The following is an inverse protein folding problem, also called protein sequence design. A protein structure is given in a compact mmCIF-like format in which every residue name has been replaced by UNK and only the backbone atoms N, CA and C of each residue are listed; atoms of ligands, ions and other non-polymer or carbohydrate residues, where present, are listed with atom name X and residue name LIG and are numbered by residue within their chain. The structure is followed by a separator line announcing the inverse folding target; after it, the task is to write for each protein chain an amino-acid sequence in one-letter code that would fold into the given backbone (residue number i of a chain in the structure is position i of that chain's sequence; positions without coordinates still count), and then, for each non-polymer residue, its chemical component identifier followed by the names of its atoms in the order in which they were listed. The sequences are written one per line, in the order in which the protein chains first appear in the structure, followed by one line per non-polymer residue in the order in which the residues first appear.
data_IF_743539652670
#
_entry.id   IF_743539652670
#
_cell.length_a   1.000
_cell.length_b   1.000
_cell.length_c   1.000
_cell.angle_alpha   90.00
_cell.angle_beta   90.00
_cell.angle_gamma   90.00
#
_symmetry.space_group_name_H-M   'P 1'
#
loop_
_entity.id
_entity.type
_entity.pdbx_description
1 polymer ?
#
# COMPACT_ATOMS: atom_id res chain seq x y z
N UNK A 1 17.30 -19.18 -47.98
CA UNK A 1 17.28 -17.32 -47.03
C UNK A 1 15.47 -17.19 -46.90
N UNK A 2 15.11 -17.21 -45.69
CA UNK A 2 14.26 -16.11 -45.03
C UNK A 2 12.73 -16.88 -45.17
N UNK A 3 12.12 -17.44 -43.53
CA UNK A 3 10.89 -17.84 -43.58
C UNK A 3 10.45 -18.12 -42.29
N UNK A 4 11.45 -17.82 -41.23
CA UNK A 4 11.23 -17.88 -39.94
C UNK A 4 10.54 -16.61 -39.25
N UNK A 5 10.96 -15.36 -39.73
CA UNK A 5 10.82 -14.09 -38.83
C UNK A 5 9.35 -13.93 -39.10
N UNK A 6 8.12 -14.64 -39.65
CA UNK A 6 7.10 -13.89 -40.27
C UNK A 6 5.84 -13.98 -38.73
N UNK A 7 5.87 -15.38 -37.98
CA UNK A 7 5.05 -15.62 -37.28
C UNK A 7 5.62 -15.75 -35.88
N UNK A 8 6.83 -15.25 -35.13
CA UNK A 8 7.27 -14.64 -34.27
C UNK A 8 6.75 -13.08 -33.80
N UNK A 9 6.66 -11.96 -35.14
CA UNK A 9 6.45 -10.98 -34.69
C UNK A 9 4.72 -10.85 -34.27
N UNK A 10 3.53 -11.32 -34.58
CA UNK A 10 2.57 -11.36 -34.15
C UNK A 10 2.56 -12.37 -32.57
N UNK A 11 2.60 -13.78 -32.15
CA UNK A 11 2.82 -14.16 -31.34
C UNK A 11 3.67 -13.05 -30.38
N UNK A 12 4.73 -12.49 -30.49
CA UNK A 12 4.88 -11.53 -29.67
C UNK A 12 4.20 -10.23 -29.23
N UNK A 13 3.49 -9.39 -30.24
CA UNK A 13 2.87 -8.40 -30.10
C UNK A 13 1.39 -8.98 -29.58
N UNK A 14 0.79 -10.56 -29.57
CA UNK A 14 0.18 -11.07 -28.70
C UNK A 14 -0.05 -10.93 -27.08
N UNK A 15 1.63 -11.55 -26.98
CA UNK A 15 1.99 -11.26 -25.41
C UNK A 15 2.46 -9.97 -24.90
N UNK A 16 3.02 -9.57 -25.66
CA UNK A 16 3.05 -8.26 -24.94
C UNK A 16 2.04 -7.52 -25.05
N UNK A 17 1.03 -7.51 -26.32
CA UNK A 17 -0.36 -6.78 -26.20
C UNK A 17 -1.69 -7.09 -25.04
N UNK A 18 -1.10 -8.71 -24.54
CA UNK A 18 -1.98 -8.97 -23.09
C UNK A 18 -1.23 -9.08 -22.12
N UNK A 19 0.25 -8.48 -21.85
CA UNK A 19 1.48 -8.32 -20.63
C UNK A 19 1.38 -7.01 -20.40
N UNK A 20 1.45 -5.94 -21.28
CA UNK A 20 1.69 -4.40 -21.44
C UNK A 20 0.14 -3.75 -21.36
N UNK A 21 -0.98 -4.31 -20.89
CA UNK A 21 -2.58 -3.50 -21.39
C UNK A 21 -2.39 -2.74 -19.54
N UNK A 22 -2.80 -1.67 -19.65
CA UNK A 22 -2.87 -0.76 -18.49
C UNK A 22 -4.64 -0.56 -18.48
N UNK A 23 -5.43 -0.86 -19.05
CA UNK A 23 -6.83 -0.87 -19.09
C UNK A 23 -7.50 -2.17 -19.35
N UNK A 24 -8.19 -2.42 -18.31
CA UNK A 24 -9.02 -3.53 -18.60
C UNK A 24 -10.37 -3.22 -18.21
N UNK A 25 -11.52 -3.57 -19.88
CA UNK A 25 -12.86 -2.96 -19.29
C UNK A 25 -13.28 -3.30 -17.60
N UNK A 26 -12.84 -4.22 -17.40
CA UNK A 26 -13.19 -5.09 -15.60
C UNK A 26 -12.78 -3.95 -14.75
N UNK A 27 -11.69 -3.78 -14.71
CA UNK A 27 -10.97 -2.45 -14.15
C UNK A 27 -11.49 -0.99 -14.47
N UNK A 28 -11.80 -0.48 -15.51
CA UNK A 28 -12.70 0.81 -15.82
C UNK A 28 -13.82 0.68 -15.24
N UNK A 29 -14.58 -0.11 -15.79
CA UNK A 29 -15.76 -0.67 -15.30
C UNK A 29 -16.32 -0.37 -13.54
N UNK A 30 -15.35 -1.24 -13.02
CA UNK A 30 -15.22 -1.16 -11.37
C UNK A 30 -14.67 0.40 -10.70
N UNK A 31 -13.87 0.65 -11.37
CA UNK A 31 -13.01 2.24 -10.96
C UNK A 31 -14.55 3.17 -11.02
N UNK A 32 -15.20 3.09 -12.68
CA UNK A 32 -16.25 3.70 -12.56
C UNK A 32 -17.63 3.82 -11.62
N UNK A 33 -17.98 2.68 -11.62
CA UNK A 33 -19.18 1.96 -10.40
C UNK A 33 -18.27 2.61 -9.02
N UNK A 34 -17.24 2.36 -8.47
CA UNK A 34 -16.84 2.89 -7.67
C UNK A 34 -17.14 4.62 -6.93
N UNK A 35 -16.38 5.18 -7.97
CA UNK A 35 -16.64 6.91 -8.03
C UNK A 35 -18.04 7.05 -7.82
N UNK A 36 -18.69 6.29 -8.87
CA UNK A 36 -20.41 6.73 -8.63
C UNK A 36 -20.54 6.72 -6.88
N UNK A 37 -20.21 5.74 -6.49
CA UNK A 37 -20.57 5.01 -5.30
C UNK A 37 -19.68 6.21 -4.41
N UNK A 38 -18.83 6.49 -4.44
CA UNK A 38 -18.11 7.82 -3.86
C UNK A 38 -18.81 8.68 -3.80
N UNK A 39 -19.39 9.27 -5.07
CA UNK A 39 -20.10 10.52 -4.42
C UNK A 39 -21.41 10.35 -4.37
N UNK A 40 -22.02 9.32 -4.37
CA UNK A 40 -23.67 8.95 -2.89
C UNK A 40 -23.14 9.01 -2.10
N UNK A 41 -21.62 8.80 -1.27
CA UNK A 41 -21.58 8.67 0.01
C UNK A 41 -20.00 9.25 0.58
N UNK A 42 -20.43 10.28 0.26
CA UNK A 42 -18.35 11.19 0.33
C UNK A 42 -17.82 10.97 1.62
N UNK A 43 -19.05 11.25 2.69
CA UNK A 43 -18.47 11.47 3.61
C UNK A 43 -17.79 10.33 4.64
N UNK A 44 -18.51 9.21 5.09
CA UNK A 44 -18.58 7.75 5.57
C UNK A 44 -18.38 6.66 5.01
N UNK A 45 -18.55 6.78 3.40
CA UNK A 45 -19.36 5.81 2.47
C UNK A 45 -20.06 4.98 2.64
N UNK A 46 -20.15 3.83 2.62
CA UNK A 46 -21.21 2.59 2.51
C UNK A 46 -21.29 1.42 3.78
N UNK A 47 -19.95 1.65 4.22
CA UNK A 47 -19.45 1.22 5.48
C UNK A 47 -18.26 -0.09 4.80
N UNK A 48 -17.74 -0.66 6.19
CA UNK A 48 -16.57 -1.68 5.70
C UNK A 48 -17.33 -3.01 4.89
N UNK A 49 -16.70 -3.20 3.92
CA UNK A 49 -17.05 -4.40 3.54
C UNK A 49 -18.48 -4.68 2.70
N UNK A 50 -18.78 -3.57 2.29
CA UNK A 50 -20.46 -3.70 1.65
C UNK A 50 -20.47 -2.73 0.50
N UNK A 51 -19.31 -2.78 -0.14
CA UNK A 51 -18.89 -2.16 -1.53
C UNK A 51 -19.15 -3.37 -2.10
N UNK A 52 -19.86 -3.19 -3.40
CA UNK A 52 -20.29 -4.06 -4.56
C UNK A 52 -20.16 -2.76 -5.63
N UNK A 53 -19.28 -3.00 -6.62
CA UNK A 53 -19.70 -2.58 -8.00
C UNK A 53 -19.69 -3.25 -8.86
N UNK A 54 -21.38 -2.35 -9.34
CA UNK A 54 -21.71 -2.79 -10.69
C UNK A 54 -21.70 -2.07 -12.15
N UNK A 55 -21.56 -2.79 -12.95
CA UNK A 55 -21.52 -1.91 -14.47
C UNK A 55 -22.42 -2.82 -15.36
N UNK A 56 -22.45 -2.13 -17.07
CA UNK A 56 -22.74 -3.10 -17.54
C UNK A 56 -21.95 -2.47 -18.90
N UNK A 57 -21.91 -3.96 -19.63
CA UNK A 57 -20.85 -3.77 -21.17
C UNK A 57 -21.71 -3.26 -22.26
N UNK A 58 -20.98 -2.55 -23.08
CA UNK A 58 -21.75 -2.23 -24.62
C UNK A 58 -22.78 -2.94 -25.48
N UNK A 59 -22.28 -4.42 -24.86
CA UNK A 59 -23.15 -5.48 -25.29
C UNK A 59 -24.42 -5.72 -24.34
N UNK A 60 -24.57 -5.12 -23.37
CA UNK A 60 -26.06 -5.27 -21.80
C UNK A 60 -25.47 -5.92 -20.84
N UNK A 61 -24.13 -6.86 -20.94
CA UNK A 61 -23.64 -7.79 -19.98
C UNK A 61 -23.60 -6.90 -18.87
N UNK A 62 -24.13 -7.23 -17.60
CA UNK A 62 -24.00 -7.18 -16.59
C UNK A 62 -22.81 -7.42 -15.53
N UNK A 63 -22.26 -6.88 -15.38
CA UNK A 63 -20.56 -7.34 -14.22
C UNK A 63 -21.00 -6.94 -12.71
N UNK A 64 -20.56 -7.63 -12.02
CA UNK A 64 -20.23 -7.32 -10.55
C UNK A 64 -18.60 -7.75 -9.60
N UNK A 65 -18.26 -6.65 -8.93
CA UNK A 65 -16.85 -6.46 -8.70
C UNK A 65 -17.10 -6.75 -7.06
N UNK A 66 -16.75 -7.34 -6.35
CA UNK A 66 -16.49 -7.03 -4.89
C UNK A 66 -15.58 -6.43 -4.77
N UNK A 67 -14.32 -5.81 -5.15
CA UNK A 67 -12.83 -4.48 -5.03
C UNK A 67 -12.98 -4.00 -6.54
N UNK A 68 -12.84 -2.76 -5.86
CA UNK A 68 -12.28 -1.75 -7.27
C UNK A 68 -11.29 -2.04 -7.82
N UNK A 69 -10.33 -2.67 -7.37
CA UNK A 69 -9.04 -3.03 -7.66
C UNK A 69 -7.79 -2.04 -7.71
N UNK A 70 -8.28 -0.78 -6.61
CA UNK A 70 -7.86 0.24 -6.46
C UNK A 70 -7.91 0.43 -4.79
N UNK A 71 -7.22 0.32 -4.17
CA UNK A 71 -7.55 0.23 -2.33
C UNK A 71 -8.18 1.42 -2.07
N UNK A 72 -7.20 2.70 -2.65
CA UNK A 72 -7.82 4.31 -2.08
C UNK A 72 -8.80 4.47 -2.67
N UNK A 73 -9.95 4.12 -3.57
CA UNK A 73 -11.14 4.33 -3.94
C UNK A 73 -11.66 3.04 -3.59
N UNK A 74 -11.55 1.96 -2.98
CA UNK A 74 -12.21 0.91 -2.49
C UNK A 74 -12.81 1.92 -1.26
N UNK A 75 -11.38 2.39 -0.30
CA UNK A 75 -11.72 2.65 0.76
C UNK A 75 -12.13 4.11 0.98
N UNK A 76 -12.04 4.61 -0.06
CA UNK A 76 -13.03 5.76 -0.21
C UNK A 76 -14.49 5.75 -0.31
N UNK A 77 -15.08 4.53 -1.28
CA UNK A 77 -16.14 4.40 -1.03
C UNK A 77 -16.80 3.51 0.10
N UNK A 78 -15.90 2.76 1.39
CA UNK A 78 -16.76 1.86 2.02
C UNK A 78 -16.67 3.14 3.56
N UNK A 79 -15.32 3.80 3.33
CA UNK A 79 -15.36 4.62 4.76
C UNK A 79 -15.00 6.03 3.95
N UNK A 80 -15.50 6.62 3.06
CA UNK A 80 -15.57 8.08 2.87
C UNK A 80 -13.98 9.01 2.94
N UNK A 81 -14.38 10.28 2.82
CA UNK A 81 -13.08 11.14 3.34
C UNK A 81 -12.65 10.70 4.51
N UNK A 82 -13.53 10.58 5.87
CA UNK A 82 -12.97 10.35 6.92
C UNK A 82 -12.33 9.68 7.46
N UNK A 83 -12.65 8.05 6.60
CA UNK A 83 -11.50 6.81 5.72
C UNK A 83 -10.00 7.52 5.47
N UNK A 84 -10.21 8.20 4.32
CA UNK A 84 -8.98 8.55 3.47
C UNK A 84 -8.24 9.70 4.53
N UNK A 85 -8.51 10.75 5.10
CA UNK A 85 -7.97 11.35 6.07
C UNK A 85 -6.77 10.03 7.40
N UNK A 86 -7.63 9.65 7.81
CA UNK A 86 -7.29 8.43 8.87
C UNK A 86 -5.89 7.53 7.92
N UNK A 87 -6.31 7.35 6.97
CA UNK A 87 -5.21 6.57 5.68
C UNK A 87 -3.94 7.46 5.79
N UNK A 88 -4.22 9.14 5.03
CA UNK A 88 -3.15 9.95 4.90
C UNK A 88 -2.31 9.81 6.25
N UNK A 89 -2.96 10.10 7.40
CA UNK A 89 -2.26 10.25 8.68
C UNK A 89 -1.78 9.24 9.04
N UNK A 90 -1.34 7.79 8.43
CA UNK A 90 -1.20 6.97 9.05
C UNK A 90 -0.14 6.67 7.85
N UNK A 91 -0.13 7.14 6.72
CA UNK A 91 0.62 6.92 5.83
C UNK A 91 1.70 8.00 6.03
N UNK A 92 1.55 9.28 6.69
CA UNK A 92 2.59 10.76 7.15
C UNK A 92 2.99 9.97 8.39
N UNK A 93 2.75 9.15 9.15
CA UNK A 93 3.15 8.86 10.52
C UNK A 93 4.51 7.97 9.75
N UNK A 94 3.92 6.87 8.98
CA UNK A 94 4.88 5.60 9.03
C UNK A 94 6.38 6.52 7.94
N UNK A 95 5.82 7.37 7.27
CA UNK A 95 7.04 8.15 6.78
C UNK A 95 7.67 9.20 7.65
N UNK A 96 7.53 9.86 8.28
CA UNK A 96 7.98 10.47 9.69
C UNK A 96 8.89 9.54 10.53
N UNK A 97 8.48 7.80 10.65
CA UNK A 97 9.07 6.72 11.36
C UNK A 97 10.70 6.23 10.62
N UNK A 98 9.91 6.53 9.33
CA UNK A 98 11.12 6.12 8.34
C UNK A 98 12.25 7.15 7.97
N UNK A 99 11.87 8.20 8.29
CA UNK A 99 13.07 9.80 8.43
C UNK A 99 13.36 9.95 9.64
N UNK A 100 12.84 9.43 10.59
CA UNK A 100 13.73 9.31 11.78
C UNK A 100 15.01 8.17 11.83
N UNK A 101 14.34 7.50 11.60
CA UNK A 101 14.84 6.07 11.46
C UNK A 101 16.13 6.37 10.43
N UNK A 102 15.81 7.19 9.34
CA UNK A 102 17.90 7.67 8.74
C UNK A 102 18.35 8.43 8.66
N UNK A 103 18.07 9.43 10.13
CA UNK A 103 18.59 10.48 10.84
C UNK A 103 19.63 9.75 11.58
N UNK A 104 18.67 8.56 12.46
CA UNK A 104 19.67 7.98 13.36
C UNK A 104 21.29 7.70 13.27
N UNK A 105 21.69 7.11 11.42
CA UNK A 105 22.88 6.01 11.11
C UNK A 105 23.33 7.41 10.38
N UNK A 106 24.59 7.04 10.93
CA UNK A 106 25.74 8.04 9.56
C UNK A 106 25.56 7.37 8.21
N UNK A 107 25.51 5.75 8.32
CA UNK A 107 25.03 5.36 6.93
C UNK A 107 24.15 4.97 6.65
N UNK A 108 24.00 4.62 5.17
CA UNK A 108 22.58 3.85 5.43
C UNK A 108 22.25 2.47 5.11
N UNK A 109 21.36 1.62 6.15
CA UNK A 109 21.23 0.66 6.49
C UNK A 109 20.75 -0.42 5.05
N UNK A 110 21.36 -1.47 4.72
CA UNK A 110 20.61 -2.10 3.56
C UNK A 110 19.09 -2.54 4.20
N UNK A 111 18.67 -2.81 5.45
CA UNK A 111 17.81 -3.22 6.00
C UNK A 111 16.57 -1.84 5.61
N UNK A 112 16.76 -0.69 6.25
CA UNK A 112 16.21 0.53 6.00
C UNK A 112 16.20 0.93 4.34
N UNK A 113 16.86 0.79 3.37
CA UNK A 113 16.72 1.18 2.06
C UNK A 113 15.47 -0.08 1.58
N UNK A 114 15.89 -1.82 1.86
CA UNK A 114 14.95 -2.53 1.16
C UNK A 114 13.46 -2.01 2.13
N UNK A 115 13.50 -1.65 3.13
CA UNK A 115 12.13 -1.49 3.52
C UNK A 115 11.60 0.25 3.22
N UNK A 116 12.25 1.16 2.22
CA UNK A 116 11.86 2.01 1.87
C UNK A 116 11.32 1.57 0.44
N UNK A 117 12.13 1.12 0.09
CA UNK A 117 11.58 0.02 -1.70
C UNK A 117 10.37 -0.26 -1.40
N UNK A 118 9.98 -1.20 -0.23
CA UNK A 118 9.26 -2.53 -0.27
C UNK A 118 7.73 -1.47 -0.14
N UNK A 119 8.02 -0.49 0.64
CA UNK A 119 7.13 0.75 1.24
C UNK A 119 6.43 0.90 -0.06
N UNK A 120 7.40 1.64 -0.59
CA UNK A 120 7.08 3.12 -1.82
C UNK A 120 6.17 1.61 -2.97
N UNK A 121 6.80 0.18 -3.26
CA UNK A 121 6.14 -0.48 -3.91
C UNK A 121 4.42 -1.04 -3.11
N UNK A 122 4.48 -1.41 -1.90
CA UNK A 122 2.93 -1.10 -0.97
C UNK A 122 2.00 -0.08 -1.52
N UNK A 123 2.41 1.07 -1.40
CA UNK A 123 1.95 2.76 -1.57
C UNK A 123 1.51 2.37 -2.92
N UNK A 124 2.47 2.42 -3.87
CA UNK A 124 1.79 2.76 -5.48
C UNK A 124 1.50 1.42 -5.71
N UNK A 125 1.35 0.27 -6.23
CA UNK A 125 1.27 -0.83 -6.31
C UNK A 125 -0.56 -0.81 -5.58
N UNK A 126 -0.55 -0.80 -4.26
CA UNK A 126 -1.84 -0.30 -4.00
C UNK A 126 -3.36 0.10 -4.69
N UNK A 127 -2.66 1.08 -5.23
CA UNK A 127 -3.68 1.87 -6.57
C UNK A 127 -3.70 1.10 -7.29
N UNK A 128 -3.46 0.08 -7.83
CA UNK A 128 -3.79 -0.84 -8.82
C UNK A 128 -4.05 -2.38 -8.61
N UNK A 129 -4.30 -2.61 -7.45
CA UNK A 129 -4.70 -3.75 -6.86
C UNK A 129 -5.31 -4.07 -5.43
N UNK A 130 -5.90 -4.86 -5.05
CA UNK A 130 -6.82 -4.87 -3.81
C UNK A 130 -5.83 -5.84 -2.53
N UNK A 131 -4.60 -4.93 -2.64
CA UNK A 131 -3.69 -5.79 -1.24
C UNK A 131 -3.84 -5.63 -0.28
N UNK A 132 -4.72 -4.80 0.68
CA UNK A 132 -5.01 -4.71 2.23
C UNK A 132 -5.95 -5.43 2.32
N UNK A 133 -6.61 -6.40 1.61
CA UNK A 133 -7.77 -7.45 1.58
C UNK A 133 -6.92 -8.83 1.84
N UNK A 134 -5.60 -8.83 1.76
CA UNK A 134 -4.73 -9.60 2.10
C UNK A 134 -3.86 -9.55 3.89
N UNK A 135 -4.50 -9.40 4.61
CA UNK A 135 -3.78 -8.94 5.54
C UNK A 135 -2.36 -9.55 6.17
N UNK A 136 -2.42 -10.12 5.42
CA UNK A 136 -0.81 -10.80 5.67
C UNK A 136 0.06 -10.14 4.68
N UNK A 137 -0.01 -8.55 3.78
CA UNK A 137 0.74 -8.15 3.03
C UNK A 137 0.98 -6.72 3.68
N UNK A 138 -0.25 -6.16 4.28
CA UNK A 138 0.13 -4.68 5.31
C UNK A 138 0.93 -5.25 6.40
N UNK A 139 0.85 -6.57 7.03
CA UNK A 139 1.42 -7.35 8.38
C UNK A 139 2.65 -6.90 7.88
N UNK A 140 3.33 -7.80 6.87
CA UNK A 140 4.49 -7.64 6.11
C UNK A 140 5.16 -6.28 6.25
N UNK A 141 4.12 -5.58 5.32
CA UNK A 141 5.00 -3.73 5.33
C UNK A 141 5.21 -3.24 6.81
N UNK A 142 4.55 -3.44 7.66
CA UNK A 142 4.61 -2.67 9.51
C UNK A 142 5.89 -3.41 9.94
N UNK A 143 5.79 -4.55 9.77
CA UNK A 143 6.77 -5.56 10.15
C UNK A 143 8.48 -4.49 9.62
N UNK A 144 8.35 -4.94 8.44
CA UNK A 144 9.76 -3.93 7.62
C UNK A 144 10.10 -2.62 8.35
N UNK A 145 8.77 -1.87 8.64
CA UNK A 145 9.20 -0.97 9.22
C UNK A 145 9.78 -0.58 10.50
N UNK A 146 8.92 -1.66 11.35
CA UNK A 146 9.19 -1.56 12.65
C UNK A 146 10.68 -2.11 12.86
N UNK A 147 11.19 -3.26 12.06
CA UNK A 147 12.51 -3.73 12.03
C UNK A 147 13.59 -2.57 11.56
N UNK A 148 13.16 -1.72 10.65
CA UNK A 148 14.15 -0.55 9.86
C UNK A 148 14.42 0.46 11.24
N UNK A 149 13.25 0.47 12.11
CA UNK A 149 13.51 1.95 13.00
C UNK A 149 13.86 0.92 14.66
N UNK A 150 13.57 -0.45 14.43
CA UNK A 150 14.30 -1.04 15.77
C UNK A 150 15.75 -0.87 16.67
N UNK A 151 16.71 -0.09 15.57
CA UNK A 151 17.93 0.58 16.22
C UNK A 151 17.81 2.12 17.00
N UNK A 152 16.62 2.92 16.87
CA UNK A 152 16.35 4.30 17.10
C UNK A 152 16.07 3.77 18.80
N UNK A 153 14.96 2.86 18.86
CA UNK A 153 14.79 2.30 20.47
C UNK A 153 15.58 1.66 21.24
N UNK A 154 16.74 0.81 20.94
CA UNK A 154 17.30 0.70 21.64
C UNK A 154 18.56 1.71 22.26
N UNK A 155 18.77 2.57 21.77
CA UNK A 155 19.38 3.84 22.10
C UNK A 155 18.65 4.80 23.17
N UNK A 156 17.29 5.00 23.54
CA UNK A 156 16.45 5.21 24.21
C UNK A 156 16.36 4.26 25.55
N UNK A 157 16.76 3.23 25.70
CA UNK A 157 16.58 2.36 26.25
C UNK A 157 18.36 2.11 27.30
N UNK A 158 19.20 2.57 26.54
CA UNK A 158 20.45 2.66 27.04
C UNK A 158 20.18 3.75 28.02
N UNK A 159 19.60 4.15 28.93
CA UNK A 159 20.13 5.04 30.01
C UNK A 159 21.13 4.35 30.52
N UNK A 160 22.17 5.41 31.40
CA UNK A 160 23.25 5.20 31.82
C UNK A 160 22.88 4.53 33.44
N UNK A 161 24.61 4.10 33.53
CA UNK A 161 23.74 3.09 34.94
C UNK A 161 23.84 3.88 35.64
N UNK A 162 22.43 3.94 36.81
CA UNK A 162 22.93 4.37 37.76
C UNK A 162 23.95 4.73 38.62
N UNK A 163 24.13 5.69 38.77
CA UNK A 163 25.55 5.76 39.54
C UNK A 163 25.02 5.40 41.30
N UNK A 164 25.98 4.24 41.68
CA UNK A 164 25.78 3.63 43.12
C UNK A 164 26.39 4.68 43.85
N UNK A 165 25.02 5.48 44.53
CA UNK A 165 25.64 6.43 45.33
C UNK A 165 26.22 5.49 46.78
N UNK A 166 27.17 5.69 47.28
CA UNK A 166 27.72 4.61 48.61
C UNK A 166 26.56 5.50 49.35
N UNK A 167 26.31 4.21 49.96
CA UNK A 167 25.08 4.44 51.53
C UNK A 167 26.34 5.04 52.34
N UNK A 168 25.74 6.55 52.40
CA UNK A 168 26.92 7.41 53.49
C UNK A 168 26.56 6.53 54.59
N UNK A 169 28.25 6.55 55.19
CA UNK A 169 28.33 6.19 56.49
C UNK A 169 27.42 6.87 57.71
N UNK A 170 26.81 7.00 58.37
CA UNK A 170 25.98 7.34 59.65
C UNK A 170 27.35 7.54 60.16
N UNK A 171 27.81 9.03 61.25
CA UNK A 171 28.76 8.55 61.55
C UNK A 171 27.89 9.04 63.07
#
# INVERSE_FOLDING_TARGET
MGAAGGLARPAVMTVAGSRLTLDSFGRTGAARAAVRMVAAHPWIGVGPGRARFFWVDPGGHGFVARYAHDEYLQLLAELGFVGLTILLALLAALILVLARGRRAAPEVPPLWAGTVAAFAVLVVHSGFDFLWQIPAIPLAGGLLVGLACSGTTARVLDHPPLKEEPCGEFR
#
